data_IF_337736189412
#
_entry.id   IF_337736189412
#
_cell.length_a   1.000
_cell.length_b   1.000
_cell.length_c   1.000
_cell.angle_alpha   90.00
_cell.angle_beta   90.00
_cell.angle_gamma   90.00
#
_symmetry.space_group_name_H-M   'P 1'
#
loop_
_entity.id
_entity.type
_entity.pdbx_description
1 polymer ?
#
# COMPACT_ATOMS: atom_id res chain seq x y z
N UNK A 1 9.69 6.54 13.63
CA UNK A 1 10.84 6.54 12.22
C UNK A 1 10.10 6.05 10.88
N UNK A 2 10.51 6.71 10.03
CA UNK A 2 9.88 6.79 8.47
C UNK A 2 10.73 6.63 7.28
N UNK A 3 10.96 5.82 7.20
CA UNK A 3 11.88 5.60 5.75
C UNK A 3 11.17 5.01 4.32
N UNK A 4 11.24 5.73 3.25
CA UNK A 4 10.85 6.38 2.27
C UNK A 4 12.40 5.81 1.02
N UNK A 5 12.39 4.67 0.56
CA UNK A 5 13.76 4.41 -0.47
C UNK A 5 12.85 3.78 -1.99
N UNK A 6 14.18 3.82 -2.77
CA UNK A 6 13.97 3.12 -3.95
C UNK A 6 15.45 2.73 -4.42
N UNK A 7 15.33 2.23 -5.41
CA UNK A 7 16.44 1.66 -6.03
C UNK A 7 16.27 1.12 -7.52
N UNK A 8 17.57 1.54 -8.36
CA UNK A 8 17.50 1.13 -9.71
C UNK A 8 18.16 -0.52 -10.29
N UNK A 9 17.54 -0.85 -10.52
CA UNK A 9 17.85 -2.30 -11.40
C UNK A 9 17.72 -2.21 -13.09
N UNK A 10 18.69 -3.17 -13.73
CA UNK A 10 18.25 -3.23 -15.00
C UNK A 10 17.06 -3.74 -15.72
N UNK A 11 16.09 -4.68 -14.58
CA UNK A 11 15.28 -4.96 -14.43
C UNK A 11 13.95 -4.47 -14.03
N UNK A 12 14.31 -2.89 -13.81
CA UNK A 12 13.03 -2.24 -12.95
C UNK A 12 13.45 -0.91 -11.72
N UNK A 13 12.44 0.17 -12.22
CA UNK A 13 12.78 0.69 -10.34
C UNK A 13 11.66 0.60 -9.74
N UNK A 14 12.51 0.81 -8.31
CA UNK A 14 11.69 0.28 -6.95
C UNK A 14 11.35 1.60 -6.34
N UNK A 15 10.38 1.76 -5.16
CA UNK A 15 9.50 2.77 -4.70
C UNK A 15 8.87 2.40 -3.52
N UNK A 16 9.26 2.20 -2.27
CA UNK A 16 8.42 1.72 -0.80
C UNK A 16 8.94 2.82 0.08
N UNK A 17 8.04 3.18 0.84
CA UNK A 17 7.59 3.85 2.48
C UNK A 17 7.74 2.72 3.21
N UNK A 18 7.99 2.52 4.42
CA UNK A 18 7.77 1.88 5.55
C UNK A 18 7.73 2.70 6.91
N UNK A 19 6.44 3.17 8.02
CA UNK A 19 6.70 3.31 9.23
C UNK A 19 6.97 2.58 10.13
N UNK A 20 7.59 2.85 11.24
CA UNK A 20 8.08 2.09 12.12
C UNK A 20 8.33 3.10 13.24
N UNK A 21 7.71 1.94 14.64
CA UNK A 21 7.89 2.67 16.33
C UNK A 21 9.47 2.68 16.37
N UNK A 22 9.92 3.24 16.85
CA UNK A 22 11.19 2.90 17.77
C UNK A 22 11.53 3.76 18.92
N UNK A 23 10.25 4.08 19.71
CA UNK A 23 10.17 4.72 21.06
C UNK A 23 10.07 3.27 22.07
N UNK A 24 10.46 3.96 23.46
CA UNK A 24 10.36 2.63 24.19
C UNK A 24 8.84 2.17 24.49
N UNK A 25 8.54 1.03 25.23
CA UNK A 25 7.12 0.48 25.18
C UNK A 25 6.51 0.26 23.93
N UNK A 26 4.99 0.29 24.42
CA UNK A 26 4.17 0.32 23.31
C UNK A 26 3.91 1.66 22.59
N UNK A 27 3.53 1.13 21.25
CA UNK A 27 2.63 3.04 20.62
C UNK A 27 1.76 3.69 21.19
N UNK A 28 1.68 5.16 21.41
CA UNK A 28 0.66 5.33 21.59
C UNK A 28 -0.63 5.27 20.69
N UNK A 29 -1.91 4.88 21.10
CA UNK A 29 -3.00 4.62 20.91
C UNK A 29 -3.76 5.42 19.88
N UNK A 30 -3.20 6.72 20.22
CA UNK A 30 -3.64 7.91 18.82
C UNK A 30 -2.88 7.56 17.77
N UNK A 31 -1.48 7.05 17.65
CA UNK A 31 -0.19 6.89 16.35
C UNK A 31 -1.03 5.47 16.08
N UNK A 32 -0.81 4.48 16.44
CA UNK A 32 -1.95 3.18 16.24
C UNK A 32 -2.94 3.40 15.46
N UNK A 33 -3.71 4.04 15.88
CA UNK A 33 -5.40 4.36 15.14
C UNK A 33 -4.89 4.87 13.89
N UNK A 34 -3.81 6.08 13.74
CA UNK A 34 -3.68 7.01 12.34
C UNK A 34 -2.96 5.88 11.51
N UNK A 35 -2.50 5.22 11.75
CA UNK A 35 -1.41 4.18 10.90
C UNK A 35 -2.30 3.45 10.80
N UNK A 36 -3.45 2.80 11.12
CA UNK A 36 -4.39 1.63 10.72
C UNK A 36 -5.67 2.24 9.76
N UNK A 37 -5.54 3.57 9.97
CA UNK A 37 -5.95 4.32 8.80
C UNK A 37 -6.19 4.61 7.59
N UNK A 38 -4.14 4.96 7.49
CA UNK A 38 -3.97 5.21 6.34
C UNK A 38 -3.33 3.27 5.83
N UNK A 39 -3.16 2.34 6.73
CA UNK A 39 -3.30 0.81 6.30
C UNK A 39 -4.59 0.54 5.25
N UNK A 40 -6.04 1.24 6.37
CA UNK A 40 -7.01 0.78 5.66
C UNK A 40 -7.27 1.61 4.23
N UNK A 41 -6.93 2.67 3.71
CA UNK A 41 -6.48 2.98 2.97
C UNK A 41 -5.80 2.68 1.89
N UNK A 42 -4.72 1.87 2.09
CA UNK A 42 -3.68 1.40 1.34
C UNK A 42 -4.31 -0.28 0.90
N UNK A 43 -5.02 -0.60 1.85
CA UNK A 43 -5.78 -2.08 1.38
C UNK A 43 -6.95 -1.71 0.58
N UNK A 44 -7.61 -0.38 0.96
CA UNK A 44 -8.98 -0.48 -0.13
C UNK A 44 -8.63 -0.11 -1.56
N UNK A 45 -7.24 0.57 -1.35
CA UNK A 45 -6.83 0.65 -3.29
C UNK A 45 -6.45 -0.32 -3.24
N UNK A 46 -4.98 -1.20 -2.56
CA UNK A 46 -4.46 -2.72 -3.10
C UNK A 46 -5.91 -3.58 -3.42
N UNK A 47 -6.52 -3.48 -2.99
CA UNK A 47 -8.01 -4.94 -3.39
C UNK A 47 -9.18 -4.00 -4.29
N UNK A 48 -8.60 -2.80 -4.87
CA UNK A 48 -9.65 -2.03 -5.47
C UNK A 48 -10.05 -3.16 -7.12
N UNK A 49 -11.40 -3.28 -7.08
CA UNK A 49 -11.48 -4.36 -8.44
C UNK A 49 -12.46 -3.40 -9.19
N UNK A 50 -12.59 -2.52 -10.64
CA UNK A 50 -12.77 -1.39 -11.13
C UNK A 50 -13.11 -1.66 -12.53
N UNK A 51 -14.01 -1.47 -13.09
CA UNK A 51 -14.27 -1.21 -14.73
C UNK A 51 -12.96 -1.27 -15.90
N UNK A 52 -12.74 -1.45 -16.83
CA UNK A 52 -11.47 -0.68 -17.82
C UNK A 52 -12.36 0.65 -18.01
N UNK A 53 -11.23 1.30 -17.98
CA UNK A 53 -12.03 2.89 -18.29
C UNK A 53 -11.70 4.11 -17.38
N UNK A 54 -11.44 3.44 -16.39
CA UNK A 54 -11.35 4.22 -15.15
C UNK A 54 -10.05 4.61 -14.61
N UNK A 55 -9.72 5.92 -14.79
CA UNK A 55 -8.50 6.67 -14.27
C UNK A 55 -8.81 6.82 -12.97
N UNK A 56 -6.56 7.38 -12.88
CA UNK A 56 -6.61 7.43 -11.01
C UNK A 56 -7.08 8.18 -10.09
N UNK A 57 -7.35 9.22 -10.73
CA UNK A 57 -8.64 10.42 -10.14
C UNK A 57 -9.55 9.84 -9.50
N UNK A 58 -10.31 8.90 -10.12
CA UNK A 58 -11.60 8.68 -9.95
C UNK A 58 -11.06 6.96 -8.58
N UNK A 59 -9.98 6.67 -8.03
CA UNK A 59 -9.91 5.76 -7.10
C UNK A 59 -8.92 6.78 -5.97
N UNK A 60 -8.55 7.93 -6.21
CA UNK A 60 -7.76 8.17 -5.42
C UNK A 60 -8.68 8.07 -3.42
N UNK A 61 -9.58 8.48 -3.91
CA UNK A 61 -10.68 8.65 -2.37
C UNK A 61 -11.07 7.59 -2.16
N UNK A 62 -10.45 6.17 -2.48
CA UNK A 62 -10.77 4.80 -2.00
C UNK A 62 -9.59 5.10 -0.58
N UNK A 63 -8.20 5.79 -0.91
CA UNK A 63 -6.90 5.54 -0.32
C UNK A 63 -6.93 6.59 0.93
N UNK A 64 -8.33 7.69 0.47
CA UNK A 64 -8.29 8.91 1.78
C UNK A 64 -9.33 8.21 2.82
N UNK A 65 -10.62 7.57 1.99
CA UNK A 65 -11.79 7.41 3.15
C UNK A 65 -11.79 6.90 4.16
N UNK A 66 -10.52 5.98 4.78
CA UNK A 66 -10.70 6.02 6.26
C UNK A 66 -9.73 7.05 7.11
N UNK A 67 -9.46 7.83 6.50
CA UNK A 67 -9.07 9.24 6.95
C UNK A 67 -9.71 10.50 6.99
N UNK A 68 -10.51 10.43 6.34
CA UNK A 68 -11.53 11.58 6.06
C UNK A 68 -12.79 10.96 6.73
N UNK A 69 -13.25 9.75 7.90
CA UNK A 69 -14.32 9.42 8.58
C UNK A 69 -13.88 9.93 10.25
N UNK A 70 -12.28 10.04 9.91
CA UNK A 70 -12.08 10.41 11.40
C UNK A 70 -11.63 12.01 11.43
N UNK A 71 -12.32 12.83 10.14
CA UNK A 71 -11.93 14.11 9.98
C UNK A 71 -10.00 14.14 9.65
N UNK A 72 -9.30 13.42 9.00
CA UNK A 72 -8.22 13.97 8.45
C UNK A 72 -7.93 13.60 6.91
N UNK A 73 -6.52 14.00 6.95
CA UNK A 73 -6.12 14.13 5.44
C UNK A 73 -4.76 14.02 4.83
N UNK A 74 -4.23 13.90 3.91
CA UNK A 74 -2.90 14.39 3.28
C UNK A 74 -3.05 14.88 2.69
N UNK A 75 -1.81 15.83 2.10
CA UNK A 75 -1.33 17.02 1.08
C UNK A 75 -0.74 16.32 -0.22
N UNK A 76 -0.52 15.49 -0.73
CA UNK A 76 0.23 15.30 -1.91
C UNK A 76 -0.71 13.95 -2.15
N UNK A 77 -0.65 13.29 -3.45
CA UNK A 77 -1.38 12.39 -4.59
C UNK A 77 -1.27 10.76 -3.40
N UNK A 78 -2.24 10.19 -3.83
CA UNK A 78 -2.04 8.72 -3.32
C UNK A 78 -0.68 8.25 -3.75
N UNK A 79 -0.54 8.04 -5.01
CA UNK A 79 0.82 7.83 -6.06
C UNK A 79 0.58 8.44 -7.55
N UNK A 80 1.83 7.48 -8.17
CA UNK A 80 2.32 8.32 -9.43
C UNK A 80 2.50 6.96 -10.01
N UNK A 81 2.66 6.85 -11.58
CA UNK A 81 3.07 5.79 -12.32
C UNK A 81 4.52 6.02 -12.14
N UNK A 82 5.28 4.86 -12.31
CA UNK A 82 6.74 4.60 -12.28
C UNK A 82 7.06 3.70 -13.61
N UNK A 83 8.11 3.94 -13.77
CA UNK A 83 9.06 4.21 -15.14
C UNK A 83 9.75 2.68 -14.68
N UNK A 84 10.45 1.81 -15.79
CA UNK A 84 10.81 0.36 -15.73
C UNK A 84 12.42 0.95 -16.22
N UNK A 85 13.14 0.92 -15.14
CA UNK A 85 14.64 1.42 -15.26
C UNK A 85 14.52 3.10 -15.60
N UNK A 86 13.68 3.87 -15.39
CA UNK A 86 13.15 4.99 -15.52
C UNK A 86 13.14 5.97 -14.26
N UNK A 87 12.51 6.83 -14.91
CA UNK A 87 11.79 7.82 -13.40
C UNK A 87 11.40 7.16 -12.55
N UNK A 88 11.58 7.52 -11.17
CA UNK A 88 10.37 6.86 -10.04
C UNK A 88 9.21 7.77 -10.40
N UNK A 89 9.17 8.72 -10.51
CA UNK A 89 7.61 9.34 -10.94
C UNK A 89 7.52 9.87 -12.45
N UNK A 90 6.24 8.44 -12.71
CA UNK A 90 6.39 8.66 -14.66
C UNK A 90 5.11 9.38 -14.23
N UNK A 91 4.72 9.67 -15.65
CA UNK A 91 3.47 10.51 -15.83
C UNK A 91 3.37 9.75 -17.23
N UNK A 92 1.58 10.05 -17.99
CA UNK A 92 1.15 10.99 -17.33
C UNK A 92 -0.37 10.17 -15.88
N UNK A 93 -0.12 9.34 -15.90
CA UNK A 93 -0.85 8.03 -14.98
C UNK A 93 -0.27 8.67 -13.24
N UNK A 94 -1.18 8.39 -12.25
CA UNK A 94 -1.48 8.85 -11.16
C UNK A 94 -2.91 8.80 -10.29
N UNK A 95 -2.76 8.36 -8.90
CA UNK A 95 -3.93 8.37 -8.15
C UNK A 95 -3.78 9.60 -7.31
N UNK A 96 -4.56 10.63 -7.84
CA UNK A 96 -4.35 12.17 -7.32
C UNK A 96 -5.39 12.88 -7.23
N UNK A 97 -6.39 13.69 -6.82
CA UNK A 97 -7.50 14.90 -7.49
C UNK A 97 -6.98 15.62 -8.39
N UNK A 98 -5.74 15.55 -8.66
CA UNK A 98 -5.24 17.12 -9.74
C UNK A 98 -5.12 16.34 -10.45
N UNK A 99 -4.42 14.67 -10.75
CA UNK A 99 -4.03 14.24 -12.15
C UNK A 99 -4.89 13.81 -12.98
N UNK A 100 -4.43 14.18 -14.14
CA UNK A 100 -4.78 13.91 -15.69
C UNK A 100 -5.60 12.23 -15.57
N UNK A 101 -7.02 12.58 -16.18
CA UNK A 101 -8.16 11.79 -16.03
C UNK A 101 -7.20 10.63 -17.72
N UNK A 102 -6.44 9.99 -17.25
CA UNK A 102 -5.85 8.76 -18.36
C UNK A 102 -6.47 7.70 -17.41
N UNK A 103 -7.30 6.71 -18.49
CA UNK A 103 -7.49 5.58 -17.96
C UNK A 103 -6.14 4.62 -17.79
N UNK A 104 -6.34 4.02 -16.81
CA UNK A 104 -5.39 2.51 -16.28
C UNK A 104 -5.62 1.37 -17.27
N UNK A 105 -4.69 0.80 -17.72
CA UNK A 105 -4.54 -0.66 -18.33
C UNK A 105 -3.55 -1.22 -18.07
N UNK A 106 -3.43 -2.76 -18.76
CA UNK A 106 -2.91 -3.47 -17.79
C UNK A 106 -1.41 -3.29 -18.13
N UNK A 107 -0.42 -3.83 -17.27
CA UNK A 107 0.69 -3.45 -17.16
C UNK A 107 1.25 -2.29 -16.54
N UNK A 108 0.48 -1.13 -16.65
CA UNK A 108 0.74 -0.17 -15.94
C UNK A 108 1.47 -0.39 -14.28
N UNK A 109 2.28 0.37 -13.77
CA UNK A 109 2.97 0.22 -12.52
C UNK A 109 2.52 1.58 -11.69
N UNK A 110 2.04 1.56 -10.49
CA UNK A 110 1.70 2.73 -9.63
C UNK A 110 2.22 2.48 -8.51
N UNK A 111 2.58 3.25 -7.78
CA UNK A 111 2.65 3.60 -5.95
C UNK A 111 0.90 3.53 -5.34
N UNK A 112 1.12 2.96 -4.32
CA UNK A 112 -0.21 2.93 -3.69
C UNK A 112 0.58 3.53 -2.08
N UNK A 113 0.65 4.92 -1.76
CA UNK A 113 1.35 5.37 -0.72
C UNK A 113 0.46 6.45 0.48
N UNK A 114 -0.69 6.21 0.07
CA UNK A 114 -1.63 7.02 1.35
C UNK A 114 -0.48 7.38 2.70
N UNK A 115 -0.86 8.91 3.30
CA UNK A 115 -0.27 9.18 4.32
C UNK A 115 -0.92 10.25 5.38
N UNK A 116 -0.36 10.48 6.60
CA UNK A 116 -0.72 11.53 7.73
C UNK A 116 0.51 12.23 8.11
N UNK A 117 -0.13 12.89 8.60
CA UNK A 117 1.42 14.16 9.09
C UNK A 117 0.99 14.88 10.35
N UNK A 118 1.43 14.96 11.63
CA UNK A 118 0.93 15.82 12.70
C UNK A 118 1.82 16.79 12.61
N UNK A 119 1.22 18.06 12.20
CA UNK A 119 2.70 19.00 12.48
C UNK A 119 3.22 19.22 14.14
N UNK A 120 4.37 19.24 14.01
CA UNK A 120 5.26 19.12 15.26
C UNK A 120 5.49 18.14 16.44
N UNK A 121 4.72 16.71 15.66
CA UNK A 121 4.90 15.83 16.02
C UNK A 121 5.47 14.13 15.27
N UNK A 122 5.04 13.65 14.42
CA UNK A 122 5.40 12.82 13.57
C UNK A 122 4.54 12.39 12.25
N UNK A 123 5.06 11.48 11.12
CA UNK A 123 4.35 11.35 10.09
C UNK A 123 4.26 9.40 9.72
N UNK A 124 3.16 9.44 9.13
CA UNK A 124 3.30 8.02 8.68
C UNK A 124 3.03 8.21 7.06
N UNK A 125 3.52 6.96 6.48
CA UNK A 125 3.38 6.59 4.83
C UNK A 125 3.66 5.02 5.16
N UNK A 126 2.50 4.80 4.20
CA UNK A 126 2.55 3.34 3.84
C UNK A 126 2.81 3.28 2.33
N UNK A 127 3.57 2.40 1.68
CA UNK A 127 4.05 2.34 -0.03
C UNK A 127 4.09 1.10 -0.50
N UNK A 128 3.68 0.39 -1.26
CA UNK A 128 3.70 -0.12 -2.43
C UNK A 128 3.49 0.14 -3.62
N UNK A 129 4.53 -0.59 -4.58
CA UNK A 129 4.01 -0.81 -6.18
C UNK A 129 3.00 -1.95 -6.35
N UNK A 130 1.91 -1.59 -7.25
CA UNK A 130 0.55 -2.05 -7.77
C UNK A 130 0.88 -2.00 -9.40
N UNK A 131 1.14 -2.91 -9.79
CA UNK A 131 1.07 -3.60 -11.41
C UNK A 131 -0.54 -3.75 -11.27
N UNK A 132 -1.18 -3.14 -12.31
CA UNK A 132 -2.49 -3.40 -13.53
C UNK A 132 -2.64 -4.32 -14.07
N UNK A 133 -3.57 -5.18 -13.81
CA UNK A 133 -3.89 -6.68 -14.27
C UNK A 133 -5.30 -6.69 -14.78
N UNK A 134 -5.59 -7.35 -15.76
CA UNK A 134 -6.75 -7.94 -16.02
C UNK A 134 -8.07 -8.26 -14.50
N UNK A 135 -8.64 -8.32 -14.11
CA UNK A 135 -9.36 -9.25 -13.11
C UNK A 135 -10.01 -10.15 -13.66
N UNK A 136 -10.17 -11.23 -12.76
CA UNK A 136 -10.72 -12.78 -12.94
C UNK A 136 -12.48 -12.16 -13.26
N UNK A 137 -12.50 -12.93 -14.23
CA UNK A 137 -14.24 -13.04 -14.58
C UNK A 137 -15.01 -13.28 -13.48
N UNK A 138 -15.78 -12.83 -13.41
CA UNK A 138 -17.40 -13.07 -12.22
C UNK A 138 -18.81 -13.37 -13.00
N UNK A 139 -19.37 -14.24 -12.06
CA UNK A 139 -20.91 -14.54 -13.07
C UNK A 139 -21.80 -13.66 -13.56
N UNK A 140 -22.12 -13.43 -14.84
CA UNK A 140 -23.20 -12.01 -15.12
C UNK A 140 -22.18 -10.36 -14.91
N UNK A 141 -20.87 -10.88 -15.22
CA UNK A 141 -20.29 -10.05 -15.72
C UNK A 141 -20.32 -9.37 -17.10
N UNK A 142 -21.15 -8.45 -17.06
CA UNK A 142 -21.34 -7.62 -18.60
C UNK A 142 -20.38 -6.67 -19.61
N UNK A 143 -19.14 -6.24 -18.25
CA UNK A 143 -18.14 -5.67 -19.04
C UNK A 143 -16.63 -6.08 -17.78
N UNK A 144 -15.54 -5.91 -19.26
CA UNK A 144 -14.11 -6.20 -18.57
C UNK A 144 -14.12 -5.32 -16.96
N UNK A 145 -13.07 -6.10 -16.11
CA UNK A 145 -12.93 -5.41 -14.53
C UNK A 145 -10.94 -5.47 -14.89
N UNK A 146 -10.75 -4.46 -13.86
CA UNK A 146 -8.93 -4.54 -13.71
C UNK A 146 -8.98 -4.59 -12.33
N UNK A 147 -7.76 -4.83 -12.05
CA UNK A 147 -7.26 -5.15 -10.20
C UNK A 147 -6.17 -4.73 -10.12
N UNK A 148 -5.50 -4.83 -9.29
CA UNK A 148 -3.83 -4.75 -8.95
C UNK A 148 -3.37 -5.81 -7.94
N UNK A 149 -2.21 -6.06 -9.01
CA UNK A 149 -1.39 -7.22 -7.83
C UNK A 149 -0.38 -6.28 -7.19
N UNK A 150 0.15 -6.24 -6.07
CA UNK A 150 0.87 -5.92 -5.38
C UNK A 150 2.36 -6.45 -6.21
N UNK A 151 2.95 -5.46 -6.31
CA UNK A 151 4.57 -6.56 -6.63
C UNK A 151 5.52 -6.16 -4.90
N UNK A 152 5.61 -5.30 -3.82
CA UNK A 152 6.64 -4.88 -2.89
C UNK A 152 5.95 -6.15 -1.90
N UNK A 153 6.82 -6.72 -1.56
CA UNK A 153 6.81 -7.76 -0.89
C UNK A 153 7.78 -7.49 0.59
N UNK A 154 7.25 -6.45 1.49
CA UNK A 154 7.94 -6.22 2.86
C UNK A 154 6.80 -5.85 3.64
N UNK A 155 6.77 -6.44 5.45
CA UNK A 155 5.92 -6.80 6.00
C UNK A 155 5.48 -5.02 6.37
N UNK A 156 4.32 -5.21 7.37
CA UNK A 156 3.77 -4.06 8.05
C UNK A 156 4.26 -4.42 9.36
N UNK A 157 4.07 -2.33 9.95
CA UNK A 157 4.65 -2.52 11.51
C UNK A 157 3.70 -3.55 12.02
N UNK A 158 3.60 -4.45 12.72
CA UNK A 158 2.68 -5.13 13.98
C UNK A 158 2.26 -4.41 14.38
N UNK A 159 3.07 -3.84 15.19
CA UNK A 159 2.93 -2.88 16.80
C UNK A 159 2.12 -2.31 16.70
N UNK A 160 2.15 -1.34 15.04
CA UNK A 160 1.50 0.02 15.03
C UNK A 160 -0.09 0.02 14.61
N UNK A 161 -0.29 -1.69 14.37
CA UNK A 161 -1.63 -1.38 13.82
C UNK A 161 -2.67 -1.92 14.96
N UNK A 162 -4.03 -1.45 15.24
CA UNK A 162 -4.54 -1.27 15.85
C UNK A 162 -6.21 -2.41 15.55
N UNK A 163 -5.98 -3.36 16.15
CA UNK A 163 -6.85 -4.58 15.52
C UNK A 163 -8.35 -4.21 15.62
N UNK A 164 -8.73 -3.46 16.63
CA UNK A 164 -10.07 -3.27 16.72
C UNK A 164 -10.82 -2.35 15.46
N UNK A 165 -9.99 -1.65 14.80
CA UNK A 165 -10.35 -0.65 13.78
C UNK A 165 -10.26 -1.32 12.41
N UNK A 166 -9.57 -2.53 12.14
CA UNK A 166 -9.65 -3.53 11.19
C UNK A 166 -11.10 -4.36 10.89
N UNK A 167 -11.83 -4.29 9.91
CA UNK A 167 -12.91 -5.61 9.79
C UNK A 167 -12.17 -6.86 9.13
N UNK A 168 -13.24 -7.99 9.01
CA UNK A 168 -12.03 -9.26 8.90
C UNK A 168 -11.46 -9.58 7.65
N UNK A 169 -11.96 -9.07 6.46
CA UNK A 169 -11.57 -8.82 5.29
C UNK A 169 -10.41 -8.46 5.14
N UNK A 170 -9.94 -7.10 5.99
CA UNK A 170 -8.39 -6.41 5.87
C UNK A 170 -7.62 -7.12 6.46
N UNK A 171 -8.03 -7.32 8.01
CA UNK A 171 -7.07 -8.83 8.57
C UNK A 171 -6.72 -9.55 7.99
N UNK A 172 -7.27 -10.33 7.26
CA UNK A 172 -7.12 -11.27 6.46
C UNK A 172 -6.52 -11.55 5.31
N UNK A 173 -6.59 -10.29 4.33
CA UNK A 173 -5.86 -9.79 3.53
C UNK A 173 -4.14 -9.40 3.98
N UNK A 174 -3.97 -8.54 4.93
CA UNK A 174 -2.81 -8.33 5.83
C UNK A 174 -2.09 -9.85 6.07
N UNK A 175 -3.04 -10.94 7.12
CA UNK A 175 -2.19 -12.16 6.73
C UNK A 175 -1.91 -12.72 5.83
N UNK A 176 -2.55 -12.93 4.57
CA UNK A 176 -2.12 -13.36 3.58
C UNK A 176 -0.87 -12.57 2.62
N UNK A 177 -1.10 -11.56 2.85
CA UNK A 177 0.11 -10.34 2.21
C UNK A 177 1.44 -11.06 2.83
N UNK A 178 1.36 -10.86 4.75
CA UNK A 178 2.35 -11.46 5.18
C UNK A 178 2.73 -12.97 5.44
N UNK A 179 1.88 -13.94 4.98
CA UNK A 179 2.05 -15.11 4.32
C UNK A 179 3.19 -15.02 3.12
N UNK A 180 2.70 -15.10 2.33
CA UNK A 180 2.96 -14.23 0.64
C UNK A 180 4.54 -13.52 0.77
N UNK A 181 4.53 -12.85 1.49
CA UNK A 181 6.13 -11.90 1.83
C UNK A 181 6.75 -13.65 2.13
N UNK A 182 6.45 -14.38 3.17
CA UNK A 182 7.09 -15.80 4.34
C UNK A 182 7.45 -16.63 2.99
N UNK A 183 6.41 -16.81 2.07
CA UNK A 183 6.88 -18.34 1.27
C UNK A 183 7.88 -17.12 0.15
N UNK A 184 7.95 -16.52 -0.18
CA UNK A 184 8.65 -15.40 -1.58
C UNK A 184 9.99 -15.33 -0.76
N UNK A 185 10.18 -14.71 0.33
CA UNK A 185 11.60 -13.81 0.56
C UNK A 185 12.24 -14.81 1.71
N UNK A 186 11.65 -15.75 2.56
CA UNK A 186 12.59 -15.71 3.75
C UNK A 186 13.83 -17.17 3.25
N UNK A 187 13.37 -17.79 2.23
CA UNK A 187 14.11 -18.26 1.28
C UNK A 187 15.59 -18.05 0.95
N UNK A 188 15.32 -16.25 0.92
CA UNK A 188 16.39 -15.34 0.15
C UNK A 188 17.40 -14.98 1.22
N UNK A 189 16.98 -14.90 2.72
CA UNK A 189 17.17 -14.43 3.46
C UNK A 189 18.06 -15.12 4.11
N UNK A 190 19.48 -14.23 4.81
CA UNK A 190 20.65 -15.07 6.11
C UNK A 190 19.60 -15.72 7.42
N UNK A 191 19.67 -16.96 8.21
CA UNK A 191 19.08 -16.95 9.28
C UNK A 191 18.78 -15.98 10.55
N UNK A 192 19.33 -15.20 10.30
CA UNK A 192 18.72 -14.03 11.79
C UNK A 192 17.64 -13.13 11.08
N UNK A 193 17.77 -12.89 9.35
CA UNK A 193 16.81 -11.90 9.01
C UNK A 193 15.76 -13.08 8.89
N UNK A 194 15.56 -14.15 8.47
CA UNK A 194 14.88 -14.96 7.94
C UNK A 194 13.81 -14.97 9.56
N UNK A 195 14.48 -15.77 10.72
CA UNK A 195 13.67 -15.86 12.07
C UNK A 195 13.10 -14.37 12.11
N UNK A 196 13.79 -13.22 11.74
CA UNK A 196 13.01 -12.19 12.32
C UNK A 196 11.50 -11.55 11.76
N UNK A 197 12.08 -12.43 10.00
CA UNK A 197 10.27 -12.16 9.17
C UNK A 197 9.50 -13.29 9.63
N UNK A 198 9.74 -14.20 9.76
CA UNK A 198 8.95 -14.93 10.75
C UNK A 198 8.21 -14.42 11.50
N UNK A 199 9.04 -13.97 12.91
CA UNK A 199 7.92 -12.60 14.01
C UNK A 199 7.25 -11.60 12.94
N UNK A 200 7.72 -10.89 12.05
CA UNK A 200 7.32 -9.59 11.91
C UNK A 200 6.25 -10.21 10.99
N UNK A 201 6.26 -10.80 10.36
CA UNK A 201 5.01 -11.88 9.37
C UNK A 201 4.07 -12.69 10.33
N UNK A 202 3.80 -13.11 11.58
CA UNK A 202 3.10 -13.66 12.11
C UNK A 202 1.39 -12.92 11.82
N UNK A 203 0.31 -13.97 11.84
CA UNK A 203 -1.06 -13.55 11.55
C UNK A 203 -1.38 -12.31 13.28
N UNK A 204 -1.95 -11.27 12.80
CA UNK A 204 -2.81 -10.75 13.73
C UNK A 204 -3.94 -11.32 14.24
N UNK A 205 -3.68 -11.40 15.78
CA UNK A 205 -4.43 -11.55 16.69
C UNK A 205 -6.05 -11.21 17.23
#
# INVERSE_FOLDING_TARGET
FLLDSGGQYLDGTTDITRTLFTGPGAPPLGLRQRYTRVLQGHIALSTARFPRGVAGPHLDALARRPLWDAGLDYDHGTGHGVGSFLSVHEGPVAFSRAAKTVPLAPGMILSNEPGFYLPGAYGIRIENLLLVREAASQPDQAKPFLEFETLTLAPYARALIEPSLLTAAERGWIDAYHARILAEIAALCDPDTAAWLAQACRPLA
#
